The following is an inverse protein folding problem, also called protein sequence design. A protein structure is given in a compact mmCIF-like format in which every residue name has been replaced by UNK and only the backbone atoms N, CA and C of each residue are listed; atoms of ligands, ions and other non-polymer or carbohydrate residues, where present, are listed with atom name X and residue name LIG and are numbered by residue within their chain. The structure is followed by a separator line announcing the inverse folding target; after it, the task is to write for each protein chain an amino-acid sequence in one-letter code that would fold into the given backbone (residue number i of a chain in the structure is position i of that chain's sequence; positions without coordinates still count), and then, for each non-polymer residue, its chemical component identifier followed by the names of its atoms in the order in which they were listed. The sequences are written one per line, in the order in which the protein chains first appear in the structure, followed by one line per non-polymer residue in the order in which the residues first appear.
data_IF_640757765823
#
_entry.id   IF_640757765823
#
_cell.length_a   1.000
_cell.length_b   1.000
_cell.length_c   1.000
_cell.angle_alpha   90.00
_cell.angle_beta   90.00
_cell.angle_gamma   90.00
#
_symmetry.space_group_name_H-M   'P 1'
#
loop_
_entity.id
_entity.type
_entity.pdbx_description
1 polymer ?
#
# COMPACT_ATOMS: atom_id res chain seq x y z
N UNK A 1 -18.78 -10.65 -5.51
CA UNK A 1 -18.48 -10.74 -4.15
C UNK A 1 -17.33 -10.35 -3.65
N UNK A 2 -17.46 -9.68 -2.77
CA UNK A 2 -16.25 -8.70 -2.22
C UNK A 2 -15.52 -8.66 -0.32
N UNK A 3 -14.94 -8.54 0.13
CA UNK A 3 -14.34 -8.37 1.06
C UNK A 3 -13.61 -7.56 1.38
N UNK A 4 -13.46 -6.44 2.24
CA UNK A 4 -13.00 -5.44 2.41
C UNK A 4 -12.24 -5.22 4.17
N UNK A 5 -10.61 -4.98 3.98
CA UNK A 5 -9.84 -5.43 5.18
C UNK A 5 -8.71 -4.78 5.31
N UNK A 6 -7.93 -4.96 6.01
CA UNK A 6 -6.22 -5.18 6.16
C UNK A 6 -5.69 -6.47 5.98
N UNK A 7 -4.54 -6.02 5.10
CA UNK A 7 -3.87 -7.56 4.46
C UNK A 7 -3.01 -7.57 6.11
N UNK A 8 -3.29 -8.50 5.87
CA UNK A 8 -2.25 -9.12 7.57
C UNK A 8 -0.99 -9.73 7.64
N UNK A 9 -1.17 -11.11 6.66
CA UNK A 9 -0.24 -11.98 6.22
C UNK A 9 -0.22 -12.36 4.28
N UNK A 10 0.63 -12.26 4.06
CA UNK A 10 1.22 -12.90 2.26
C UNK A 10 1.78 -14.53 3.04
N UNK A 11 1.18 -15.77 2.26
CA UNK A 11 2.07 -17.12 2.31
C UNK A 11 2.47 -16.90 0.76
N UNK A 12 3.84 -17.75 1.08
CA UNK A 12 4.50 -17.93 0.12
C UNK A 12 3.78 -18.66 -0.99
N UNK A 13 3.80 -18.39 -2.53
CA UNK A 13 3.19 -19.09 -3.24
C UNK A 13 3.45 -20.80 -3.07
N UNK A 14 2.37 -21.37 -3.53
CA UNK A 14 1.78 -23.07 -3.90
C UNK A 14 2.43 -23.23 -5.85
N UNK A 15 2.97 -24.28 -5.72
CA UNK A 15 3.28 -24.77 -7.60
C UNK A 15 3.33 -25.79 -7.65
N UNK A 16 2.31 -26.28 -8.69
CA UNK A 16 1.71 -27.57 -8.78
C UNK A 16 2.03 -27.58 -10.28
N UNK A 17 1.64 -29.04 -10.60
CA UNK A 17 1.20 -29.32 -11.55
C UNK A 17 -0.19 -30.33 -11.95
N UNK A 18 -0.70 -29.72 -13.50
CA UNK A 18 -2.08 -30.24 -13.37
C UNK A 18 -2.50 -30.90 -14.97
N UNK A 19 -3.38 -31.53 -14.94
CA UNK A 19 -3.71 -31.92 -17.02
C UNK A 19 -3.64 -30.84 -17.60
N UNK A 20 -3.93 -29.56 -16.83
CA UNK A 20 -3.80 -28.60 -17.63
C UNK A 20 -2.81 -27.28 -18.17
N UNK A 21 -1.66 -28.22 -16.91
CA UNK A 21 -0.63 -27.54 -16.98
C UNK A 21 -0.04 -27.00 -15.73
N UNK A 22 1.23 -26.20 -15.46
CA UNK A 22 1.51 -25.59 -14.28
C UNK A 22 0.47 -25.07 -13.59
N UNK A 23 0.06 -25.13 -12.42
CA UNK A 23 -0.79 -23.63 -11.69
C UNK A 23 0.27 -23.10 -10.53
N UNK A 24 -0.23 -21.60 -10.30
CA UNK A 24 0.56 -21.13 -9.27
C UNK A 24 -0.55 -20.79 -8.08
N UNK A 25 -0.60 -20.88 -7.49
CA UNK A 25 -1.69 -20.13 -5.58
C UNK A 25 -0.65 -19.92 -4.49
N UNK A 26 -1.38 -18.12 -4.55
CA UNK A 26 -0.57 -17.37 -3.42
C UNK A 26 -1.40 -17.07 -2.92
N UNK A 27 -1.69 -17.45 -1.44
CA UNK A 27 -3.09 -17.41 -0.11
C UNK A 27 -2.26 -15.99 0.18
N UNK A 28 -2.92 -14.97 0.89
CA UNK A 28 -3.14 -14.24 1.69
C UNK A 28 -4.13 -14.01 3.05
N UNK A 29 -4.27 -13.16 3.75
CA UNK A 29 -4.85 -13.25 5.19
C UNK A 29 -5.42 -11.85 4.83
N UNK A 30 -6.34 -11.32 5.08
CA UNK A 30 -7.43 -10.16 5.24
C UNK A 30 -7.94 -10.50 6.44
N UNK A 31 -7.74 -9.35 7.58
CA UNK A 31 -8.66 -8.92 8.77
C UNK A 31 -10.00 -7.55 8.31
N UNK A 32 -11.12 -8.54 8.51
CA UNK A 32 -12.57 -7.06 8.10
C UNK A 32 -12.31 -6.30 9.19
N UNK A 33 -13.22 -5.06 8.53
CA UNK A 33 -13.06 -3.95 8.92
C UNK A 33 -13.96 -4.36 10.21
N UNK A 34 -14.88 -4.99 10.27
CA UNK A 34 -16.19 -4.92 11.34
C UNK A 34 -15.98 -4.98 12.83
N UNK A 35 -17.03 -4.78 13.79
CA UNK A 35 -16.62 -4.72 14.94
C UNK A 35 -16.39 -5.34 15.58
N UNK A 36 -15.99 -7.04 14.87
CA UNK A 36 -15.59 -7.96 15.46
C UNK A 36 -14.50 -8.80 14.29
N UNK A 37 -13.31 -8.15 14.11
CA UNK A 37 -12.45 -8.28 13.14
C UNK A 37 -12.78 -9.74 12.69
N UNK A 38 -12.55 -9.97 11.55
CA UNK A 38 -12.27 -11.91 11.18
C UNK A 38 -11.35 -11.81 10.25
N UNK A 39 -10.29 -12.85 10.47
CA UNK A 39 -8.84 -13.41 9.65
C UNK A 39 -9.79 -14.01 8.03
N UNK A 40 -9.42 -13.82 7.30
CA UNK A 40 -10.22 -14.56 6.01
C UNK A 40 -9.34 -14.73 5.43
N UNK A 41 -8.56 -16.14 4.76
CA UNK A 41 -7.68 -16.61 4.06
C UNK A 41 -8.50 -16.21 2.52
N UNK A 42 -7.52 -15.93 1.70
CA UNK A 42 -8.18 -15.60 0.47
C UNK A 42 -6.93 -16.54 -0.65
N UNK A 43 -7.31 -16.93 -1.49
CA UNK A 43 -6.16 -17.69 -2.46
C UNK A 43 -6.53 -16.70 -4.00
N UNK A 44 -5.41 -16.70 -4.42
CA UNK A 44 -4.70 -16.30 -5.71
C UNK A 44 -4.48 -17.52 -6.64
N UNK A 45 -5.24 -17.55 -8.00
CA UNK A 45 -4.65 -18.28 -8.94
C UNK A 45 -3.87 -17.83 -10.57
N UNK A 46 -3.04 -18.28 -10.29
CA UNK A 46 -2.06 -18.40 -11.88
C UNK A 46 -1.68 -16.18 -11.80
N UNK A 47 -1.06 -15.70 -10.92
CA UNK A 47 -0.61 -14.92 -10.94
C UNK A 47 -1.79 -13.74 -11.14
N UNK A 48 -3.03 -13.85 -10.90
CA UNK A 48 -4.18 -12.88 -12.02
C UNK A 48 -3.79 -11.75 -11.12
N UNK A 49 -3.35 -11.68 -9.47
CA UNK A 49 -3.18 -10.30 -8.87
C UNK A 49 -1.47 -10.26 -8.31
N UNK A 50 -0.99 -9.76 -8.73
CA UNK A 50 0.31 -9.19 -8.19
C UNK A 50 0.19 -8.62 -6.79
N UNK A 51 0.39 -9.94 -6.06
CA UNK A 51 0.18 -9.69 -4.81
C UNK A 51 1.88 -9.05 -4.20
N UNK A 52 2.53 -9.23 -4.30
CA UNK A 52 4.35 -8.23 -4.52
C UNK A 52 3.68 -6.64 -4.71
N UNK A 53 2.71 -6.59 -5.16
CA UNK A 53 2.61 -4.66 -5.27
C UNK A 53 1.91 -4.22 -4.03
N UNK A 54 1.39 -4.99 -3.01
CA UNK A 54 0.40 -4.67 -1.81
C UNK A 54 1.58 -5.44 -0.80
N UNK A 55 1.43 -4.43 0.10
CA UNK A 55 1.79 -4.63 1.80
C UNK A 55 1.10 -5.06 2.44
N UNK A 56 1.97 -5.74 3.43
CA UNK A 56 1.16 -6.24 4.92
C UNK A 56 1.25 -4.93 5.57
N UNK A 57 -0.61 -4.55 5.59
CA UNK A 57 -1.01 -3.55 6.36
C UNK A 57 -2.21 -2.07 5.63
N UNK A 58 -1.74 -3.08 4.53
CA UNK A 58 -2.59 -2.34 3.57
C UNK A 58 -4.27 -2.21 3.25
N UNK A 59 -4.88 -1.30 3.59
CA UNK A 59 -6.34 -1.65 3.41
C UNK A 59 -6.72 -2.23 1.83
N UNK A 60 -7.78 -2.79 1.92
CA UNK A 60 -7.97 -3.41 0.51
C UNK A 60 -9.42 -4.01 0.52
N UNK A 61 -9.95 -3.32 -0.69
CA UNK A 61 -10.88 -4.38 -1.32
C UNK A 61 -10.53 -5.62 -2.20
N UNK A 62 -11.29 -6.95 -1.74
CA UNK A 62 -10.71 -7.91 -2.73
C UNK A 62 -12.39 -8.38 -3.38
N UNK A 63 -12.24 -8.09 -4.26
CA UNK A 63 -13.63 -9.41 -5.42
C UNK A 63 -13.47 -10.89 -5.45
N UNK A 64 -14.51 -11.64 -4.55
CA UNK A 64 -14.13 -12.79 -4.41
C UNK A 64 -15.09 -13.61 -4.82
N UNK A 65 -14.87 -14.84 -5.14
CA UNK A 65 -15.87 -15.99 -5.62
C UNK A 65 -15.73 -16.80 -4.65
N UNK A 66 -16.80 -17.67 -4.37
CA UNK A 66 -16.79 -18.64 -3.29
C UNK A 66 -16.96 -20.12 -3.78
N UNK A 67 -15.87 -21.02 -3.61
CA UNK A 67 -16.63 -22.59 -4.27
C UNK A 67 -16.44 -23.89 -3.14
N UNK A 68 -17.40 -24.65 -2.81
CA UNK A 68 -17.39 -25.33 -1.50
C UNK A 68 -17.22 -26.75 -2.54
N UNK A 69 -16.05 -27.30 -1.84
CA UNK A 69 -15.97 -28.97 -2.42
C UNK A 69 -16.58 -29.65 -1.12
N UNK A 70 -16.54 -30.96 -1.25
CA UNK A 70 -17.26 -32.02 -0.60
C UNK A 70 -15.93 -32.90 -0.62
N UNK A 71 -15.22 -33.51 0.55
CA UNK A 71 -14.00 -34.21 0.78
C UNK A 71 -14.37 -34.96 1.79
N UNK A 72 -14.58 -36.31 1.74
CA UNK A 72 -14.89 -37.70 2.78
C UNK A 72 -15.97 -37.06 3.76
N UNK A 73 -17.24 -36.82 3.04
CA UNK A 73 -18.24 -36.17 3.97
C UNK A 73 -18.19 -34.60 4.57
N UNK A 74 -16.58 -34.05 4.27
CA UNK A 74 -16.64 -32.54 4.90
C UNK A 74 -16.46 -31.51 4.22
N UNK A 75 -17.03 -30.33 4.14
CA UNK A 75 -17.29 -29.47 2.98
C UNK A 75 -15.80 -28.53 3.38
N UNK A 76 -15.06 -27.73 2.09
CA UNK A 76 -14.13 -27.06 2.34
C UNK A 76 -14.50 -26.14 1.43
N UNK A 77 -14.53 -24.50 2.02
CA UNK A 77 -15.27 -23.46 1.48
C UNK A 77 -13.65 -22.86 0.58
N UNK A 78 -13.58 -22.35 -0.54
CA UNK A 78 -12.47 -21.88 -0.77
C UNK A 78 -12.61 -20.21 -1.37
N UNK A 79 -12.32 -20.02 -1.01
CA UNK A 79 -12.45 -17.83 -1.04
C UNK A 79 -11.33 -17.52 -2.31
N UNK A 80 -11.54 -17.67 -3.68
CA UNK A 80 -10.80 -17.40 -4.72
C UNK A 80 -10.76 -15.38 -5.25
N UNK A 81 -9.71 -14.97 -5.06
CA UNK A 81 -9.81 -13.72 -5.36
C UNK A 81 -9.13 -13.44 -6.84
N UNK A 82 -10.17 -12.80 -7.48
CA UNK A 82 -9.95 -12.30 -8.26
C UNK A 82 -9.25 -10.84 -9.16
N UNK A 83 -9.83 -9.83 -8.29
CA UNK A 83 -9.61 -8.30 -8.66
C UNK A 83 -9.14 -8.12 -6.81
N UNK A 84 -8.16 -6.89 -6.52
CA UNK A 84 -8.50 -6.25 -5.46
C UNK A 84 -8.12 -4.92 -5.51
N UNK A 85 -8.16 -3.87 -5.12
CA UNK A 85 -8.28 -2.64 -5.13
C UNK A 85 -7.51 -2.18 -3.61
N UNK A 86 -7.05 -1.39 -3.71
CA UNK A 86 -6.10 -0.21 -2.64
C UNK A 86 -7.58 0.56 -2.22
N UNK A 87 -7.76 0.22 -1.43
CA UNK A 87 -8.95 1.14 0.07
C UNK A 87 -8.13 2.83 0.61
N UNK A 88 -7.60 3.06 -0.22
CA UNK A 88 -6.26 4.45 0.10
C UNK A 88 -4.97 4.49 0.15
N UNK A 89 -4.97 4.71 -1.38
CA UNK A 89 -3.24 5.70 -1.80
C UNK A 89 -4.08 6.73 -2.52
N UNK A 90 -5.24 7.81 -1.76
CA UNK A 90 -4.80 8.97 -2.30
C UNK A 90 -3.42 9.75 -2.49
N UNK A 91 -2.94 9.25 -3.55
CA UNK A 91 -1.82 10.27 -3.53
C UNK A 91 -1.82 11.40 -3.32
N UNK A 92 -1.41 11.94 -2.46
CA UNK A 92 -1.55 13.78 -2.08
C UNK A 92 -0.54 13.72 -3.41
N UNK A 93 -1.43 14.56 -4.65
CA UNK A 93 -0.85 15.10 -5.42
C UNK A 93 -0.09 16.43 -4.79
N UNK A 94 1.16 16.29 -4.46
CA UNK A 94 2.06 17.13 -4.12
C UNK A 94 1.98 19.04 -4.82
N UNK A 95 1.77 19.80 -3.65
CA UNK A 95 2.11 20.99 -3.70
C UNK A 95 2.71 21.28 -4.72
N UNK A 96 3.08 21.71 -6.13
CA UNK A 96 4.13 22.14 -7.04
C UNK A 96 3.46 23.27 -7.27
N UNK A 97 4.34 24.33 -7.29
CA UNK A 97 4.90 25.51 -7.57
C UNK A 97 3.99 26.37 -8.17
N UNK A 98 3.29 27.53 -7.29
CA UNK A 98 3.40 28.76 -7.58
C UNK A 98 4.53 29.49 -9.23
N UNK A 99 4.43 29.08 -10.21
CA UNK A 99 5.57 29.87 -11.04
C UNK A 99 4.87 31.19 -11.47
N UNK A 100 5.62 32.38 -10.10
CA UNK A 100 5.39 33.73 -10.48
C UNK A 100 6.61 33.84 -11.24
N UNK A 101 6.35 35.00 -12.53
CA UNK A 101 7.37 35.95 -13.55
C UNK A 101 8.86 35.72 -13.47
N UNK A 102 9.20 35.09 -14.64
CA UNK A 102 10.97 35.90 -14.80
C UNK A 102 10.67 37.52 -14.83
N UNK A 103 11.40 37.54 -13.77
CA UNK A 103 12.28 39.23 -14.21
C UNK A 103 13.80 39.45 -13.88
N UNK A 104 14.55 38.99 -14.94
CA UNK A 104 16.03 39.62 -14.50
C UNK A 104 16.30 40.99 -14.32
N UNK A 105 16.72 40.90 -13.42
CA UNK A 105 17.77 42.53 -13.09
C UNK A 105 19.23 42.11 -12.94
N UNK A 106 19.81 42.77 -12.89
CA UNK A 106 21.59 42.66 -12.77
C UNK A 106 21.75 43.40 -11.57
N UNK A 107 22.83 42.75 -11.18
CA UNK A 107 23.49 43.40 -9.86
C UNK A 107 24.38 44.89 -9.46
N UNK A 108 23.88 45.35 -8.83
CA UNK A 108 24.85 46.54 -8.56
C UNK A 108 26.28 46.17 -7.54
N UNK A 109 27.67 46.76 -7.74
CA UNK A 109 28.79 46.71 -7.05
C UNK A 109 28.49 47.91 -5.98
N UNK A 110 28.71 47.90 -4.76
CA UNK A 110 29.38 48.53 -4.04
C UNK A 110 29.69 48.02 -2.92
N UNK A 111 30.77 47.62 -2.50
CA UNK A 111 31.43 48.35 -1.18
C UNK A 111 31.37 49.03 -0.33
N UNK A 112 31.74 47.81 1.06
CA UNK A 112 32.12 48.48 2.39
C UNK A 112 31.85 49.31 2.88
N UNK A 113 31.22 49.09 4.45
CA UNK A 113 31.54 49.97 5.83
C UNK A 113 31.52 49.30 6.67
N UNK A 114 32.56 48.78 7.49
CA UNK A 114 33.14 48.64 9.11
C UNK A 114 32.51 49.98 9.35
N UNK A 115 31.87 49.96 11.11
CA UNK A 115 30.99 50.80 11.94
C UNK A 115 30.49 49.49 12.75
N UNK A 116 29.87 48.88 13.48
CA UNK A 116 30.60 49.21 15.57
C UNK A 116 28.93 49.76 15.93
N UNK A 117 29.12 48.75 16.93
CA UNK A 117 28.86 48.61 18.57
C UNK A 117 28.37 47.02 18.72
N UNK A 118 29.38 46.51 19.96
CA UNK A 118 29.09 46.78 20.74
C UNK A 118 27.57 46.29 21.80
N UNK A 119 27.16 45.34 22.74
CA UNK A 119 27.82 44.78 23.90
C UNK A 119 26.93 43.98 24.51
N UNK A 120 27.25 42.92 25.47
CA UNK A 120 26.07 42.62 26.27
C UNK A 120 25.15 41.14 25.95
N UNK A 121 24.88 40.34 26.48
CA UNK A 121 24.75 39.62 27.52
C UNK A 121 25.47 38.53 28.14
N UNK A 122 25.75 37.92 29.07
CA UNK A 122 26.12 36.70 29.18
C UNK A 122 25.42 36.05 30.13
N UNK A 123 25.01 34.64 29.27
CA UNK A 123 24.10 33.76 29.97
C UNK A 123 24.39 33.13 31.27
N UNK A 124 23.65 32.96 32.35
CA UNK A 124 23.82 32.76 33.85
C UNK A 124 23.87 31.53 34.25
N UNK A 125 23.87 30.86 34.95
CA UNK A 125 23.90 29.42 36.01
C UNK A 125 22.96 30.17 37.10
#
# INVERSE_FOLDING_TARGET
MEVEGKIIQIIEPQIGTSAKGQWKKQDFIVETNEQFPKKVCIGVFNDKIPLSSFNIGSQVKVHINLESREFNGKWYTNINGWKIELLGDSAAASVSGSTGTSQTVPPPTIDNDWSKSEETDSLPF
#
